data_IF_499386450865
#
_entry.id   IF_499386450865
#
_cell.length_a   1.000
_cell.length_b   1.000
_cell.length_c   1.000
_cell.angle_alpha   90.00
_cell.angle_beta   90.00
_cell.angle_gamma   90.00
#
_symmetry.space_group_name_H-M   'P 1'
#
loop_
_entity.id
_entity.type
_entity.pdbx_description
1 polymer ?
#
# COMPACT_ATOMS: atom_id res chain seq x y z
N UNK A 1 -5.82 -10.52 -14.33
CA UNK A 1 -4.44 -9.47 -13.52
C UNK A 1 -3.40 -10.26 -14.79
N UNK A 2 -2.76 -9.48 -15.26
CA UNK A 2 -1.58 -9.94 -16.21
C UNK A 2 -0.58 -9.06 -15.91
N UNK A 3 0.92 -9.42 -15.92
CA UNK A 3 2.21 -9.40 -15.20
C UNK A 3 3.34 -9.40 -16.43
N UNK A 4 4.38 -7.99 -16.90
CA UNK A 4 5.68 -8.08 -17.67
C UNK A 4 6.28 -7.74 -17.14
N UNK A 5 7.17 -7.79 -17.57
CA UNK A 5 8.88 -7.05 -17.29
C UNK A 5 9.45 -6.24 -18.34
N UNK A 6 9.68 -5.39 -17.51
CA UNK A 6 10.67 -4.60 -18.66
C UNK A 6 11.47 -3.51 -18.05
N UNK A 7 12.52 -3.52 -18.66
CA UNK A 7 13.83 -2.52 -18.88
C UNK A 7 13.68 -1.00 -19.04
N UNK A 8 14.14 -0.15 -18.61
CA UNK A 8 14.68 1.28 -19.18
C UNK A 8 14.87 2.18 -18.37
N UNK A 9 14.35 3.87 -19.21
CA UNK A 9 13.98 4.44 -18.13
C UNK A 9 12.58 4.36 -17.47
N UNK A 10 12.41 5.27 -16.52
CA UNK A 10 11.41 5.41 -15.85
C UNK A 10 10.09 5.55 -16.04
N UNK A 11 10.16 6.96 -16.71
CA UNK A 11 9.72 7.61 -17.32
C UNK A 11 9.15 7.37 -19.05
N UNK A 12 9.52 6.68 -19.52
CA UNK A 12 9.51 6.11 -21.27
C UNK A 12 8.87 4.78 -20.35
N UNK A 13 9.04 4.04 -19.11
CA UNK A 13 8.58 3.22 -18.95
C UNK A 13 6.89 3.19 -18.74
N UNK A 14 6.89 4.02 -18.44
CA UNK A 14 5.26 4.89 -17.74
C UNK A 14 3.95 5.01 -19.22
N UNK A 15 5.28 6.07 -20.07
CA UNK A 15 4.60 6.18 -21.17
C UNK A 15 4.59 4.79 -21.78
N UNK A 16 5.32 4.33 -22.50
CA UNK A 16 5.08 2.82 -23.18
C UNK A 16 3.94 2.12 -22.12
N UNK A 17 4.10 2.13 -21.28
CA UNK A 17 3.03 0.97 -20.89
C UNK A 17 1.41 1.87 -20.66
N UNK A 18 1.45 2.94 -20.70
CA UNK A 18 0.06 3.54 -21.13
C UNK A 18 -0.23 3.74 -22.16
N UNK A 19 0.52 3.67 -23.37
CA UNK A 19 0.29 3.40 -24.93
C UNK A 19 -0.07 2.09 -25.09
N UNK A 20 1.16 1.15 -24.74
CA UNK A 20 0.50 -0.26 -25.06
C UNK A 20 -1.00 -0.70 -24.16
N UNK A 21 -1.00 0.26 -22.86
CA UNK A 21 -2.44 -0.87 -22.65
C UNK A 21 -3.68 0.17 -23.47
N UNK A 22 -3.33 1.36 -23.70
CA UNK A 22 -4.37 1.83 -24.52
C UNK A 22 -4.47 1.26 -25.91
N UNK A 23 -3.93 0.83 -26.67
CA UNK A 23 -3.88 0.08 -27.37
C UNK A 23 -4.14 -1.23 -27.73
N UNK A 24 -3.83 -2.01 -26.58
CA UNK A 24 -4.00 -3.45 -26.28
C UNK A 24 -5.47 -3.83 -25.62
N UNK A 25 -5.72 -3.01 -24.59
CA UNK A 25 -7.24 -3.31 -23.96
C UNK A 25 -8.19 -2.20 -24.26
N UNK A 26 -8.28 -1.16 -25.31
CA UNK A 26 -9.04 -0.22 -25.66
C UNK A 26 -10.86 -0.88 -25.46
N UNK A 27 -10.88 -1.91 -25.37
CA UNK A 27 -12.20 -2.80 -25.08
C UNK A 27 -12.48 -3.19 -23.61
N UNK A 28 -11.75 -2.77 -22.98
CA UNK A 28 -12.00 -2.85 -21.45
C UNK A 28 -11.90 -1.72 -20.62
N UNK A 29 -12.55 -1.28 -19.75
CA UNK A 29 -12.16 0.33 -18.58
C UNK A 29 -11.40 -0.54 -17.38
N UNK A 30 -10.19 0.18 -17.58
CA UNK A 30 -8.92 -0.17 -16.97
C UNK A 30 -9.42 0.40 -16.02
N UNK A 31 -9.36 0.22 -14.64
CA UNK A 31 -9.38 0.59 -13.41
C UNK A 31 -8.37 0.50 -12.88
N UNK A 32 -7.43 0.02 -12.84
CA UNK A 32 -5.71 0.72 -12.25
C UNK A 32 -4.49 0.14 -13.34
N UNK A 33 -3.90 0.74 -13.25
CA UNK A 33 -1.66 0.28 -14.15
C UNK A 33 -1.28 0.40 -12.27
N UNK A 34 -0.76 -0.38 -12.62
CA UNK A 34 0.12 -0.31 -11.22
C UNK A 34 1.67 -1.07 -12.30
N UNK A 35 2.36 0.23 -11.78
CA UNK A 35 4.27 -0.26 -11.83
C UNK A 35 4.73 -0.40 -11.10
N UNK A 36 5.70 -1.46 -11.03
CA UNK A 36 6.37 -1.80 -9.60
C UNK A 36 7.62 -1.91 -10.20
N UNK A 37 8.72 -1.53 -9.44
CA UNK A 37 10.23 -1.86 -8.98
C UNK A 37 10.62 -2.99 -8.34
N UNK A 38 11.72 -3.06 -8.25
CA UNK A 38 12.47 -4.12 -7.18
C UNK A 38 13.30 -3.05 -6.03
N UNK A 39 13.23 -2.79 -5.01
CA UNK A 39 13.56 -2.18 -3.54
C UNK A 39 15.60 -2.51 -4.38
N UNK A 40 15.76 -3.29 -4.91
CA UNK A 40 17.83 -3.12 -5.66
C UNK A 40 17.72 -2.43 -6.63
N UNK A 41 16.43 -2.21 -7.32
CA UNK A 41 17.38 -1.26 -8.71
C UNK A 41 17.82 -0.35 -8.42
N UNK A 42 18.75 0.13 -9.35
CA UNK A 42 19.14 1.89 -9.67
C UNK A 42 18.13 2.85 -9.70
N UNK A 43 17.83 4.13 -9.37
CA UNK A 43 17.29 5.44 -9.22
C UNK A 43 16.08 5.35 -7.94
N UNK A 44 15.65 4.54 -7.92
CA UNK A 44 14.98 4.49 -6.48
C UNK A 44 15.52 5.36 -5.58
N UNK A 45 14.30 5.83 -4.70
CA UNK A 45 14.79 6.84 -3.27
C UNK A 45 15.29 6.24 -2.72
N UNK A 46 16.96 6.62 -1.78
CA UNK A 46 17.36 5.80 -1.15
C UNK A 46 17.30 6.22 0.22
N UNK A 47 17.00 7.61 0.40
CA UNK A 47 16.62 8.17 1.51
C UNK A 47 15.39 8.96 1.43
N UNK A 48 14.81 9.17 2.36
CA UNK A 48 13.49 10.24 2.94
C UNK A 48 13.52 11.60 2.05
N UNK A 49 14.78 12.26 1.76
CA UNK A 49 15.50 13.38 1.02
C UNK A 49 14.99 13.39 -0.44
N UNK A 50 15.55 12.47 -0.95
CA UNK A 50 15.33 12.16 -2.22
C UNK A 50 13.81 11.45 -2.45
N UNK A 51 13.41 10.82 -1.77
CA UNK A 51 11.22 10.34 -1.69
C UNK A 51 10.89 11.27 -1.97
N UNK A 52 10.81 12.97 -1.16
CA UNK A 52 10.24 14.17 -1.02
C UNK A 52 11.04 15.11 -2.48
N UNK A 53 12.29 14.86 -2.71
CA UNK A 53 12.22 15.95 -3.95
C UNK A 53 12.19 15.64 -5.34
N UNK A 54 12.28 14.03 -4.97
CA UNK A 54 12.20 13.28 -6.65
C UNK A 54 10.77 12.26 -6.97
N UNK A 55 10.04 12.53 -6.16
CA UNK A 55 9.22 11.38 -6.30
C UNK A 55 8.03 11.82 -6.07
N UNK A 56 6.72 11.28 -6.12
CA UNK A 56 5.57 11.76 -6.49
C UNK A 56 4.68 11.05 -4.69
N UNK A 57 4.45 11.75 -4.12
CA UNK A 57 4.29 11.41 -2.67
C UNK A 57 2.70 10.86 -2.23
N UNK A 58 1.79 11.12 -3.61
CA UNK A 58 0.28 9.72 -3.54
C UNK A 58 0.76 9.06 -4.13
N UNK A 59 1.51 8.80 -5.30
CA UNK A 59 1.50 7.56 -5.93
C UNK A 59 2.92 6.48 -6.16
N UNK A 60 3.82 7.10 -5.24
CA UNK A 60 5.07 6.59 -5.03
C UNK A 60 5.50 5.87 -3.35
N UNK A 61 5.45 4.60 -3.39
CA UNK A 61 5.59 4.29 -2.14
C UNK A 61 6.39 2.53 -1.87
N UNK A 62 7.14 2.75 -1.08
CA UNK A 62 7.53 1.12 -0.60
C UNK A 62 6.26 0.74 -0.26
N UNK A 63 6.45 -0.70 -1.21
CA UNK A 63 5.21 -1.62 -0.32
C UNK A 63 5.74 -3.10 0.11
N UNK A 64 5.08 -3.94 1.08
CA UNK A 64 5.40 -4.92 1.53
C UNK A 64 4.39 -5.88 1.88
N UNK A 65 4.19 -7.22 1.31
CA UNK A 65 3.36 -8.16 1.43
C UNK A 65 4.52 -9.19 2.08
N UNK A 66 3.60 -9.62 3.50
CA UNK A 66 3.77 -10.77 3.95
C UNK A 66 2.84 -11.49 4.38
N UNK A 67 3.46 -13.05 3.46
CA UNK A 67 2.74 -13.89 2.94
C UNK A 67 2.57 -14.96 4.59
N UNK A 68 1.12 -14.70 5.22
CA UNK A 68 1.29 -15.58 6.85
C UNK A 68 -0.03 -16.44 6.60
N UNK A 69 0.34 -17.83 7.43
CA UNK A 69 -0.64 -18.96 7.22
C UNK A 69 -1.55 -18.99 8.47
N UNK A 70 -2.51 -19.20 8.45
CA UNK A 70 -3.74 -18.90 9.39
C UNK A 70 -4.28 -20.07 9.61
N UNK A 71 -4.60 -20.75 10.96
CA UNK A 71 -4.95 -21.97 11.31
C UNK A 71 -6.59 -21.89 12.12
N UNK A 72 -7.20 -20.79 12.65
CA UNK A 72 -8.22 -20.52 13.07
C UNK A 72 -8.92 -19.30 13.38
N UNK A 73 -9.75 -19.53 13.45
CA UNK A 73 -10.46 -17.83 13.62
C UNK A 73 -10.24 -17.47 14.53
N UNK A 74 -9.85 -17.35 15.66
CA UNK A 74 -9.31 -17.04 16.74
C UNK A 74 -8.07 -16.46 16.35
N UNK A 75 -6.60 -17.30 15.80
CA UNK A 75 -5.98 -16.11 14.90
C UNK A 75 -6.01 -15.24 14.08
N UNK A 76 -7.22 -15.66 13.00
CA UNK A 76 -7.75 -14.35 12.14
C UNK A 76 -8.31 -13.28 13.07
N UNK A 77 -8.21 -13.58 14.28
CA UNK A 77 -9.18 -12.05 14.46
C UNK A 77 -8.19 -11.37 15.21
N UNK A 78 -7.27 -12.19 16.05
CA UNK A 78 -5.82 -11.45 16.42
C UNK A 78 -5.14 -11.03 15.49
N UNK A 79 -4.88 -11.09 14.04
CA UNK A 79 -4.65 -10.49 13.10
C UNK A 79 -4.52 -9.61 12.80
N UNK A 80 -5.84 -9.35 12.67
CA UNK A 80 -7.05 -8.34 12.31
C UNK A 80 -6.76 -7.30 13.10
N UNK A 81 -6.83 -7.19 14.34
CA UNK A 81 -6.28 -6.20 15.56
C UNK A 81 -4.95 -5.68 15.49
N UNK A 82 -4.22 -6.35 15.22
CA UNK A 82 -2.49 -6.62 15.26
C UNK A 82 -2.89 -4.92 13.69
N UNK A 83 -2.99 -5.76 12.45
CA UNK A 83 -3.19 -4.72 11.60
C UNK A 83 -4.18 -3.50 11.68
N UNK A 84 -4.89 -3.74 11.80
CA UNK A 84 -5.90 -2.24 12.43
C UNK A 84 -4.72 -1.69 13.68
N UNK A 85 -3.95 -2.18 14.36
CA UNK A 85 -2.84 -1.85 15.08
C UNK A 85 -2.08 -0.74 14.12
N UNK A 86 -1.30 -1.32 13.48
CA UNK A 86 -0.33 -1.07 12.55
C UNK A 86 -0.24 -0.40 11.31
N UNK A 87 -1.79 0.24 11.17
CA UNK A 87 -2.52 0.48 10.05
C UNK A 87 -1.98 -0.29 8.56
N UNK A 88 -2.20 -1.62 8.85
CA UNK A 88 -1.62 -2.36 7.77
C UNK A 88 -2.89 -3.08 7.19
N UNK A 89 -2.79 -3.65 6.18
CA UNK A 89 -4.19 -3.84 5.11
C UNK A 89 -3.89 -5.41 5.53
N UNK A 90 -4.72 -6.16 5.10
CA UNK A 90 -5.09 -7.36 5.21
C UNK A 90 -6.15 -8.14 4.27
N UNK A 91 -5.43 -9.01 3.30
CA UNK A 91 -6.08 -9.65 2.03
C UNK A 91 -6.07 -11.20 2.00
N UNK A 92 -6.27 -11.51 1.20
CA UNK A 92 -6.33 -13.07 1.05
C UNK A 92 -6.80 -13.36 -0.59
N UNK A 93 -6.34 -14.77 -0.78
CA UNK A 93 -6.47 -15.28 -1.91
C UNK A 93 -7.74 -15.55 -2.36
N UNK A 94 -8.68 -14.75 -3.48
CA UNK A 94 -10.09 -15.24 -3.53
C UNK A 94 -10.27 -16.56 -4.10
N UNK A 95 -8.95 -16.84 -5.19
CA UNK A 95 -9.39 -18.24 -5.67
C UNK A 95 -9.01 -19.66 -4.92
N UNK A 96 -8.63 -19.23 -3.45
CA UNK A 96 -8.16 -20.66 -2.81
C UNK A 96 -9.12 -21.34 -2.68
N UNK A 97 -9.45 -22.10 -2.63
CA UNK A 97 -11.09 -23.19 -1.87
C UNK A 97 -10.98 -22.95 -0.82
N UNK A 98 -12.09 -22.04 -0.17
CA UNK A 98 -11.86 -21.87 0.89
C UNK A 98 -12.24 -22.78 1.97
N UNK A 99 -11.14 -23.51 2.70
CA UNK A 99 -11.35 -23.94 4.44
C UNK A 99 -11.09 -22.61 5.04
N UNK A 100 -12.37 -22.05 5.73
CA UNK A 100 -11.54 -20.57 6.38
C UNK A 100 -10.62 -20.82 7.15
N UNK A 101 -10.59 -21.89 8.26
CA UNK A 101 -9.22 -22.21 8.57
C UNK A 101 -8.17 -23.08 8.12
N UNK A 102 -7.18 -22.25 7.59
CA UNK A 102 -5.91 -23.23 6.87
C UNK A 102 -6.08 -22.71 5.65
N UNK A 103 -5.53 -21.38 5.91
CA UNK A 103 -5.98 -20.40 4.45
C UNK A 103 -4.40 -19.28 4.60
N UNK A 104 -4.10 -18.73 3.43
CA UNK A 104 -2.94 -18.13 3.29
C UNK A 104 -3.27 -16.75 3.44
N UNK A 105 -3.10 -15.49 3.96
CA UNK A 105 -3.47 -14.26 4.02
C UNK A 105 -2.11 -13.25 3.76
N UNK A 106 -2.36 -12.28 2.98
CA UNK A 106 -1.34 -11.45 2.99
C UNK A 106 -1.61 -10.21 3.21
N UNK A 107 -0.53 -9.59 4.28
CA UNK A 107 -0.51 -8.37 5.38
C UNK A 107 0.14 -7.72 4.18
N UNK A 108 -0.29 -6.54 3.67
CA UNK A 108 0.37 -5.45 2.96
C UNK A 108 0.54 -3.80 4.12
N UNK A 109 1.85 -3.90 4.03
CA UNK A 109 2.82 -2.24 4.39
C UNK A 109 2.69 -1.58 3.28
N UNK A 110 2.23 -0.11 3.61
CA UNK A 110 2.53 0.89 2.27
C UNK A 110 3.47 2.26 2.91
N UNK A 111 4.62 2.75 2.67
CA UNK A 111 5.21 3.68 2.92
C UNK A 111 5.66 4.61 1.85
N UNK A 112 4.60 6.05 1.90
CA UNK A 112 4.78 6.90 1.09
C UNK A 112 6.25 7.78 0.71
N UNK A 113 6.06 7.92 2.10
CA UNK A 113 7.35 9.42 2.58
C UNK A 113 8.47 8.73 3.11
N UNK A 114 8.62 7.71 2.79
CA UNK A 114 10.29 6.69 3.12
C UNK A 114 10.69 6.39 2.22
N UNK A 115 12.08 6.77 2.15
CA UNK A 115 13.38 6.17 0.98
C UNK A 115 13.65 4.71 1.55
N UNK A 116 14.40 4.33 0.71
CA UNK A 116 14.85 2.89 0.51
C UNK A 116 15.49 2.04 2.11
N UNK A 117 15.98 3.08 2.72
CA UNK A 117 16.70 2.79 4.19
C UNK A 117 15.56 2.61 5.04
N UNK A 118 14.94 3.76 4.92
CA UNK A 118 13.82 3.52 6.56
C UNK A 118 12.69 2.81 6.09
N UNK A 119 12.30 2.66 4.71
CA UNK A 119 11.40 1.65 3.98
C UNK A 119 11.62 -0.33 5.10
N UNK A 120 13.23 -0.52 4.69
CA UNK A 120 13.45 -1.92 5.34
C UNK A 120 13.85 -1.46 6.55
N UNK A 121 13.69 -0.85 7.48
CA UNK A 121 14.04 -0.62 9.03
C UNK A 121 12.38 -0.52 9.00
N UNK A 122 11.50 -0.06 8.52
CA UNK A 122 10.36 -0.35 9.10
C UNK A 122 9.61 -2.10 8.58
N UNK A 123 10.26 -2.40 7.76
CA UNK A 123 9.63 -3.66 7.04
C UNK A 123 10.55 -4.60 8.26
N UNK A 124 11.70 -4.75 8.68
CA UNK A 124 12.02 -5.39 9.59
C UNK A 124 11.38 -5.46 10.95
N UNK A 125 11.09 -4.10 11.11
CA UNK A 125 10.15 -3.71 12.79
C UNK A 125 8.75 -4.73 12.72
N UNK A 126 7.92 -4.75 11.34
CA UNK A 126 7.11 -5.20 11.41
C UNK A 126 7.05 -6.77 10.98
N UNK A 127 8.30 -7.14 10.67
CA UNK A 127 8.54 -8.85 10.61
C UNK A 127 8.92 -9.10 12.47
N UNK A 128 9.18 -8.42 12.58
CA UNK A 128 9.92 -8.19 14.31
C UNK A 128 8.08 -8.37 15.07
N UNK A 129 7.37 -7.30 14.76
CA UNK A 129 6.17 -7.30 15.22
C UNK A 129 4.96 -8.70 14.97
N UNK A 130 4.92 -8.94 13.69
CA UNK A 130 4.46 -9.53 13.46
C UNK A 130 4.71 -11.48 14.41
N UNK A 131 6.14 -11.39 14.46
CA UNK A 131 6.73 -13.00 14.99
C UNK A 131 6.54 -12.84 16.65
N UNK A 132 6.67 -11.81 16.94
CA UNK A 132 6.41 -11.85 18.57
C UNK A 132 4.68 -11.89 18.98
N UNK A 133 3.71 -11.80 17.89
CA UNK A 133 2.84 -11.89 17.72
C UNK A 133 1.81 -13.46 17.61
N UNK A 134 2.77 -14.07 17.34
CA UNK A 134 2.87 -15.72 16.81
C UNK A 134 2.36 -15.87 15.52
N UNK A 135 2.84 -14.72 14.45
CA UNK A 135 2.25 -14.38 13.33
C UNK A 135 3.60 -14.33 12.67
N UNK A 136 4.03 -15.55 11.87
CA UNK A 136 5.60 -15.91 11.42
C UNK A 136 5.32 -15.44 9.80
N UNK A 137 5.75 -14.53 9.32
CA UNK A 137 5.75 -14.21 7.41
C UNK A 137 6.54 -15.70 7.09
N UNK A 138 5.29 -16.43 6.05
CA UNK A 138 6.47 -17.45 5.63
C UNK A 138 7.07 -17.13 4.07
N UNK A 139 6.73 -15.36 3.36
CA UNK A 139 7.16 -14.66 1.99
C UNK A 139 7.46 -13.44 2.62
N UNK A 140 8.16 -12.92 2.16
CA UNK A 140 7.81 -11.31 2.08
C UNK A 140 8.54 -10.87 1.02
N UNK A 141 7.69 -10.26 0.23
CA UNK A 141 7.55 -9.63 -1.34
C UNK A 141 7.63 -8.12 -0.35
N UNK A 142 8.77 -7.87 -1.52
CA UNK A 142 9.02 -5.84 -1.46
C UNK A 142 9.48 -5.31 -2.48
N UNK A 143 8.62 -4.08 -2.90
CA UNK A 143 8.83 -3.57 -4.06
C UNK A 143 8.30 -2.02 -3.66
N UNK A 144 9.34 -1.40 -4.85
CA UNK A 144 8.48 -0.16 -5.07
C UNK A 144 7.70 0.00 -6.22
N UNK A 145 6.47 0.78 -5.70
CA UNK A 145 5.08 1.31 -7.09
C UNK A 145 5.94 2.08 -7.28
N UNK A 146 5.82 2.21 -8.56
CA UNK A 146 6.78 3.46 -9.41
C UNK A 146 5.45 4.23 -9.84
N UNK A 147 4.35 3.52 -10.30
CA UNK A 147 2.73 4.55 -10.97
C UNK A 147 2.03 3.95 -10.36
N UNK A 148 0.86 4.30 -10.08
CA UNK A 148 -0.24 3.50 -9.05
C UNK A 148 -1.43 4.80 -9.63
N UNK A 149 -2.25 4.36 -10.55
CA UNK A 149 -3.15 5.00 -11.41
C UNK A 149 -4.73 4.83 -10.38
N UNK A 150 -4.30 4.25 -8.91
CA UNK A 150 -5.93 4.04 -8.60
C UNK A 150 -5.62 3.34 -7.23
N UNK A 151 -5.03 4.18 -5.90
CA UNK A 151 -4.40 3.94 -4.74
C UNK A 151 -5.84 3.74 -4.03
N UNK A 152 -6.63 4.10 -4.47
CA UNK A 152 -7.84 4.32 -3.60
C UNK A 152 -8.73 3.02 -3.91
N UNK A 153 -8.12 2.08 -4.87
CA UNK A 153 -9.17 0.91 -5.22
C UNK A 153 -9.16 -0.40 -3.82
N UNK A 154 -8.40 -0.12 -3.32
CA UNK A 154 -8.03 -1.18 -2.20
C UNK A 154 -8.26 -0.51 -0.91
N UNK A 155 -9.04 0.64 -0.76
CA UNK A 155 -10.02 1.12 0.33
C UNK A 155 -11.16 0.40 0.28
N UNK A 156 -11.47 -0.15 -0.92
CA UNK A 156 -12.80 -1.24 -0.66
C UNK A 156 -12.50 -2.62 -0.37
N UNK A 157 -11.20 -2.45 0.04
CA UNK A 157 -10.83 -3.98 0.63
C UNK A 157 -11.23 -3.70 1.98
N UNK A 158 -12.08 -3.41 2.48
CA UNK A 158 -12.46 -2.43 3.95
C UNK A 158 -13.89 -3.94 3.84
N UNK A 159 -13.23 -4.70 4.85
CA UNK A 159 -14.06 -6.02 6.14
C UNK A 159 -14.86 -6.66 5.48
N UNK A 160 -14.44 -7.91 5.44
CA UNK A 160 -14.72 -9.30 5.83
C UNK A 160 -15.48 -9.02 7.26
N UNK A 161 -16.12 -8.28 7.29
CA UNK A 161 -17.38 -7.89 8.19
C UNK A 161 -17.45 -9.65 8.79
N UNK A 162 -17.29 -10.44 9.82
CA UNK A 162 -18.03 -11.38 10.09
C UNK A 162 -19.62 -11.61 9.49
N UNK A 163 -20.10 -12.29 8.74
CA UNK A 163 -21.81 -12.68 8.96
C UNK A 163 -21.94 -12.83 10.18
N UNK A 164 -21.87 -12.10 11.35
CA UNK A 164 -22.78 -11.99 12.75
C UNK A 164 -23.99 -10.65 12.30
N UNK A 165 -24.80 -11.51 12.52
CA UNK A 165 -26.19 -10.58 13.04
C UNK A 165 -25.61 -9.41 13.15
N UNK A 166 -25.86 -7.99 12.60
CA UNK A 166 -25.96 -6.70 13.21
C UNK A 166 -26.97 -6.60 14.03
N UNK A 167 -26.89 -6.47 15.11
CA UNK A 167 -28.01 -5.55 16.28
C UNK A 167 -27.53 -4.13 16.21
N UNK A 168 -29.08 -3.62 15.85
CA UNK A 168 -29.10 -2.17 15.33
C UNK A 168 -28.77 -1.77 16.52
N UNK A 169 -27.54 -0.77 16.18
CA UNK A 169 -27.87 0.37 16.81
C UNK A 169 -27.60 1.65 16.04
N UNK A 170 -28.49 2.96 16.74
CA UNK A 170 -28.96 4.19 16.08
C UNK A 170 -28.02 4.98 15.96
N UNK A 171 -27.44 5.36 14.73
CA UNK A 171 -27.25 6.66 14.61
C UNK A 171 -27.35 7.98 15.24
N UNK A 172 -26.58 8.46 16.28
CA UNK A 172 -26.55 10.10 16.31
C UNK A 172 -25.72 10.84 16.10
N UNK A 173 -25.90 11.55 14.47
CA UNK A 173 -24.99 12.74 13.99
C UNK A 173 -24.79 14.02 14.81
N UNK A 174 -23.41 14.16 15.19
CA UNK A 174 -23.11 15.75 15.31
C UNK A 174 -22.73 15.61 14.57
N UNK A 175 -23.15 17.13 14.35
CA UNK A 175 -21.83 17.62 12.43
C UNK A 175 -20.94 18.52 13.60
N UNK A 176 -19.74 19.00 13.17
CA UNK A 176 -19.09 20.60 12.73
C UNK A 176 -17.97 20.93 12.08
N UNK A 177 -18.03 21.44 11.02
CA UNK A 177 -17.32 22.17 9.89
C UNK A 177 -15.50 21.91 10.40
N UNK A 178 -14.52 21.80 9.55
CA UNK A 178 -13.28 22.41 9.66
C UNK A 178 -12.97 23.04 8.67
N UNK A 179 -12.88 24.74 8.28
CA UNK A 179 -12.13 25.68 7.64
C UNK A 179 -10.63 25.08 7.43
N UNK A 180 -10.40 25.00 6.17
CA UNK A 180 -8.54 24.94 6.15
C UNK A 180 -8.23 26.73 5.61
N UNK A 181 -7.33 26.40 6.64
CA UNK A 181 -6.94 27.98 6.49
C UNK A 181 -5.36 28.05 5.50
N UNK A 182 -5.43 28.84 4.61
CA UNK A 182 -4.32 29.46 4.01
C UNK A 182 -3.21 30.03 4.64
N UNK A 183 -1.98 29.69 4.20
CA UNK A 183 -0.93 30.19 5.09
C UNK A 183 0.10 30.25 3.18
N UNK A 184 -0.66 31.41 2.96
CA UNK A 184 0.90 32.41 2.17
C UNK A 184 1.81 33.13 3.24
N UNK A 185 3.11 32.11 3.01
CA UNK A 185 4.23 32.46 3.34
C UNK A 185 5.04 34.14 2.70
N UNK A 186 4.81 35.21 3.10
CA UNK A 186 5.75 35.92 2.88
C UNK A 186 7.53 35.31 2.71
N UNK A 187 7.98 35.87 1.04
CA UNK A 187 9.16 35.68 1.42
C UNK A 187 9.79 36.84 1.76
N UNK A 188 10.95 36.97 2.85
CA UNK A 188 11.94 37.73 2.94
C UNK A 188 12.88 38.28 1.81
N UNK A 189 12.66 39.59 1.61
CA UNK A 189 13.79 40.74 0.83
C UNK A 189 14.94 40.55 1.45
N UNK A 190 15.70 39.81 0.67
CA UNK A 190 17.58 40.39 1.08
C UNK A 190 17.58 41.77 0.75
N UNK A 191 18.59 42.30 1.78
CA UNK A 191 19.04 43.63 1.64
C UNK A 191 19.98 43.76 1.24
N UNK A 192 20.52 44.21 -0.11
CA UNK A 192 21.97 44.79 -0.78
C UNK A 192 22.78 45.68 0.69
N UNK A 193 23.73 44.64 0.75
CA UNK A 193 25.08 45.74 1.07
C UNK A 193 26.37 44.45 0.54
#
# INVERSE_FOLDING_TARGET
MTSSYHVGIYSDIVEQMKTLITDTFNDFDITRLKIKSLPSNNGIPENDIDKLFFWDKKSNYFEFHYKIFIKSKNKLRQLKKLCQQQNLYLSYNAFEKPSIYNMYYIVTMRLFNSGRRNALIDNNTIIQYLTRNDFLPLKVEQYFVVYDSNINLDKRWKRITSDLPQSKSEIVRIGHEYRIGDIRRKVPKRSTE
#
